data_IF_363902239089
#
_entry.id   IF_363902239089
#
_cell.length_a   1.000
_cell.length_b   1.000
_cell.length_c   1.000
_cell.angle_alpha   90.00
_cell.angle_beta   90.00
_cell.angle_gamma   90.00
#
_symmetry.space_group_name_H-M   'P 1'
#
loop_
_entity.id
_entity.type
_entity.pdbx_description
1 polymer ?
#
# COMPACT_ATOMS: atom_id res chain seq x y z
N UNK A 1 -28.38 -32.74 -9.33
CA UNK A 1 -27.33 -31.95 -9.52
C UNK A 1 -26.61 -31.66 -8.41
N UNK A 2 -25.31 -31.91 -9.28
CA UNK A 2 -23.74 -31.84 -8.16
C UNK A 2 -23.64 -30.38 -7.43
N UNK A 3 -23.02 -30.48 -6.36
CA UNK A 3 -22.91 -29.23 -5.98
C UNK A 3 -21.83 -28.50 -6.23
N UNK A 4 -22.34 -27.40 -6.80
CA UNK A 4 -20.89 -26.76 -7.46
C UNK A 4 -20.30 -25.67 -6.64
N UNK A 5 -20.51 -25.84 -5.49
CA UNK A 5 -19.72 -24.68 -4.32
C UNK A 5 -18.41 -25.04 -4.53
N UNK A 6 -17.79 -24.04 -4.33
CA UNK A 6 -16.16 -23.98 -4.26
C UNK A 6 -16.48 -24.21 -2.56
N UNK A 7 -15.28 -25.02 -2.19
CA UNK A 7 -15.23 -25.41 -0.62
C UNK A 7 -14.11 -25.73 -0.27
N UNK A 8 -12.78 -25.52 -1.30
CA UNK A 8 -11.51 -25.92 -0.87
C UNK A 8 -10.63 -24.43 -1.95
N UNK A 9 -9.59 -23.88 -1.01
CA UNK A 9 -9.29 -23.03 -1.74
C UNK A 9 -7.37 -23.53 -1.72
N UNK A 10 -6.96 -23.52 -2.50
CA UNK A 10 -4.90 -24.24 -2.39
C UNK A 10 -4.12 -22.67 -2.93
N UNK A 11 -4.01 -22.45 -2.44
CA UNK A 11 -2.33 -21.18 -2.58
C UNK A 11 -1.38 -21.52 -2.50
N UNK A 12 -0.57 -21.44 -3.74
CA UNK A 12 0.29 -22.43 -4.45
C UNK A 12 2.29 -20.89 -4.25
N UNK A 13 2.12 -20.90 -3.08
CA UNK A 13 3.30 -19.74 -2.97
C UNK A 13 3.21 -18.68 -1.54
N UNK A 14 3.88 -18.40 -1.09
CA UNK A 14 3.83 -17.65 -0.25
C UNK A 14 4.13 -15.94 -0.29
N UNK A 15 5.20 -15.96 0.58
CA UNK A 15 5.52 -14.25 0.58
C UNK A 15 4.40 -13.50 0.49
N UNK A 16 4.75 -11.99 0.25
CA UNK A 16 3.27 -10.95 0.04
C UNK A 16 2.34 -11.58 -0.40
N UNK A 17 2.42 -11.89 -1.79
CA UNK A 17 1.41 -12.12 -2.85
C UNK A 17 0.32 -13.58 -1.90
N UNK A 18 0.73 -14.70 -1.65
CA UNK A 18 0.50 -15.75 -0.78
C UNK A 18 -0.44 -15.22 0.04
N UNK A 19 0.17 -14.52 1.33
CA UNK A 19 -0.25 -14.13 2.41
C UNK A 19 -1.04 -12.94 2.33
N UNK A 20 -1.36 -11.93 1.70
CA UNK A 20 -2.05 -11.20 1.25
C UNK A 20 -3.48 -11.74 0.89
N UNK A 21 -3.10 -13.09 0.38
CA UNK A 21 -4.45 -13.87 -0.43
C UNK A 21 -5.32 -14.45 0.62
N UNK A 22 -4.67 -14.88 1.09
CA UNK A 22 -5.04 -15.66 2.85
C UNK A 22 -5.92 -14.94 3.47
N UNK A 23 -5.10 -13.92 3.97
CA UNK A 23 -5.41 -12.84 4.98
C UNK A 23 -6.79 -12.79 4.21
N UNK A 24 -7.01 -12.20 3.25
CA UNK A 24 -8.22 -11.83 2.42
C UNK A 24 -9.02 -12.64 2.66
N UNK A 25 -8.94 -13.83 2.03
CA UNK A 25 -9.89 -15.07 1.63
C UNK A 25 -10.53 -15.38 3.14
N UNK A 26 -9.14 -15.09 3.94
CA UNK A 26 -9.40 -16.08 5.64
C UNK A 26 -10.64 -14.81 6.42
N UNK A 27 -10.57 -13.78 6.34
CA UNK A 27 -11.13 -12.74 6.73
C UNK A 27 -12.77 -12.88 6.22
N UNK A 28 -13.06 -12.90 4.68
CA UNK A 28 -14.48 -12.85 4.07
C UNK A 28 -15.15 -14.50 3.69
N UNK A 29 -14.15 -15.25 3.90
CA UNK A 29 -14.90 -16.31 3.69
C UNK A 29 -14.37 -17.62 4.47
N UNK A 30 -13.91 -17.00 5.39
CA UNK A 30 -12.96 -18.25 6.27
C UNK A 30 -13.92 -19.65 6.92
N UNK A 31 -15.57 -19.16 7.14
CA UNK A 31 -16.60 -19.81 7.76
C UNK A 31 -16.97 -20.76 6.49
N UNK A 32 -16.90 -20.57 5.34
CA UNK A 32 -16.76 -21.32 3.81
C UNK A 32 -16.12 -22.36 3.00
N UNK A 33 -14.68 -21.58 3.27
CA UNK A 33 -13.53 -22.23 2.92
C UNK A 33 -12.99 -23.05 3.50
N UNK A 34 -12.33 -23.85 3.58
CA UNK A 34 -11.01 -24.45 3.54
C UNK A 34 -9.61 -24.18 2.61
N UNK A 35 -8.99 -23.17 3.67
CA UNK A 35 -7.96 -22.65 2.50
C UNK A 35 -6.47 -23.52 3.06
N UNK A 36 -5.97 -23.66 2.27
CA UNK A 36 -4.63 -24.13 2.66
C UNK A 36 -3.43 -23.34 1.55
N UNK A 37 -2.10 -22.99 2.49
CA UNK A 37 -1.39 -22.06 1.70
C UNK A 37 0.41 -23.03 1.30
N UNK A 38 0.62 -23.22 0.21
CA UNK A 38 2.00 -24.35 0.63
C UNK A 38 3.06 -23.04 -0.24
N UNK A 39 3.94 -23.08 0.86
CA UNK A 39 5.26 -22.30 0.53
C UNK A 39 6.43 -23.18 1.31
N UNK A 40 7.94 -22.42 0.34
CA UNK A 40 9.00 -22.99 0.93
C UNK A 40 10.02 -22.17 1.90
N UNK A 41 10.22 -22.50 3.00
CA UNK A 41 11.49 -21.45 3.42
C UNK A 41 12.91 -21.59 2.98
N UNK A 42 12.67 -22.27 1.79
CA UNK A 42 14.00 -22.25 1.03
C UNK A 42 13.94 -21.45 -0.41
N UNK A 43 12.70 -21.01 -0.43
CA UNK A 43 12.44 -19.93 -1.54
C UNK A 43 11.86 -18.76 -0.60
N UNK A 44 13.14 -18.02 -0.36
CA UNK A 44 13.09 -16.63 0.71
C UNK A 44 12.82 -15.24 -0.32
N UNK A 45 11.80 -14.43 0.35
CA UNK A 45 11.36 -13.42 -0.50
C UNK A 45 12.65 -12.53 -0.76
N UNK A 46 13.08 -11.71 -2.02
CA UNK A 46 13.84 -10.69 -1.49
C UNK A 46 13.45 -9.66 -0.84
N UNK A 47 14.46 -9.40 0.26
CA UNK A 47 14.58 -8.15 1.28
C UNK A 47 14.18 -7.12 0.68
N UNK A 48 13.19 -6.64 0.10
CA UNK A 48 12.94 -5.08 -0.59
C UNK A 48 11.91 -4.65 0.92
N UNK A 49 12.48 -3.63 0.76
CA UNK A 49 11.91 -2.40 1.25
C UNK A 49 10.48 -2.02 0.30
N UNK A 50 9.66 -2.41 0.92
CA UNK A 50 8.26 -1.94 -0.26
C UNK A 50 7.76 -0.86 -0.02
N UNK A 51 7.46 -0.04 -1.17
CA UNK A 51 6.39 0.92 -0.98
C UNK A 51 5.40 1.21 -1.29
N UNK A 52 3.98 1.48 -0.66
CA UNK A 52 2.94 1.20 -1.37
C UNK A 52 2.05 2.52 -1.62
N UNK A 53 0.44 2.32 -2.42
CA UNK A 53 0.06 3.56 -2.80
C UNK A 53 -1.56 3.56 -1.54
N UNK A 54 -2.10 4.54 -1.31
CA UNK A 54 -3.04 4.53 -0.22
C UNK A 54 -3.73 3.91 -0.53
N UNK A 55 -4.43 3.05 -1.39
CA UNK A 55 -5.09 2.14 -1.30
C UNK A 55 -5.02 0.97 -0.36
N UNK A 56 -3.78 0.77 0.06
CA UNK A 56 -3.50 -0.17 1.54
C UNK A 56 -4.42 -0.08 2.68
N UNK A 57 -4.29 1.43 2.78
CA UNK A 57 -5.42 1.22 3.82
C UNK A 57 -6.65 0.65 4.00
N UNK A 58 -7.42 1.03 2.71
CA UNK A 58 -8.97 -0.06 2.56
C UNK A 58 -8.56 -1.18 2.48
N UNK A 59 -7.64 -1.88 2.04
CA UNK A 59 -7.14 -3.01 1.75
C UNK A 59 -7.01 -3.42 3.52
N UNK A 60 -6.36 -3.31 4.99
CA UNK A 60 -6.23 -3.28 6.04
C UNK A 60 -7.46 -2.89 6.90
N UNK A 61 -8.18 -2.24 6.40
CA UNK A 61 -9.86 -1.74 7.19
C UNK A 61 -10.17 -2.74 6.65
N UNK A 62 -10.96 -3.72 5.29
CA UNK A 62 -11.15 -4.80 5.15
C UNK A 62 -10.44 -6.06 6.05
N UNK A 63 -9.13 -6.02 6.30
CA UNK A 63 -8.81 -6.87 7.17
C UNK A 63 -8.34 -6.91 8.80
N UNK A 64 -9.45 -5.52 9.10
CA UNK A 64 -9.49 -5.29 10.60
C UNK A 64 -8.23 -5.32 11.22
N UNK A 65 -7.12 -4.55 10.69
CA UNK A 65 -6.24 -4.18 11.04
C UNK A 65 -5.66 -3.25 11.73
N UNK A 66 -5.10 -3.19 12.92
CA UNK A 66 -4.89 -2.36 13.82
C UNK A 66 -3.41 -1.57 12.89
N UNK A 67 -3.60 -0.30 12.35
CA UNK A 67 -2.70 0.25 11.97
C UNK A 67 -1.19 0.41 12.25
N UNK A 68 -1.52 0.85 13.85
CA UNK A 68 0.14 0.85 14.75
C UNK A 68 0.79 -0.45 15.26
N UNK A 69 -0.20 -1.51 15.15
CA UNK A 69 0.32 -3.11 15.21
C UNK A 69 0.73 -3.21 13.94
N UNK A 70 -0.01 -3.14 13.06
CA UNK A 70 0.98 -3.14 12.01
C UNK A 70 2.33 -2.40 11.69
N UNK A 71 2.31 -1.74 12.08
CA UNK A 71 3.40 -0.42 11.80
C UNK A 71 4.58 -0.77 12.52
N UNK A 72 4.42 -1.54 13.68
CA UNK A 72 5.36 -2.21 14.75
C UNK A 72 6.10 -3.28 14.31
N UNK A 73 4.61 -4.14 13.73
CA UNK A 73 5.35 -5.81 13.22
C UNK A 73 6.16 -5.59 11.93
N UNK A 74 6.08 -4.62 11.13
CA UNK A 74 6.31 -4.49 9.53
C UNK A 74 7.63 -3.49 9.20
N UNK A 75 7.92 -3.05 10.86
CA UNK A 75 9.00 -1.52 10.36
C UNK A 75 8.84 -0.32 9.88
N UNK A 76 7.43 0.24 9.72
CA UNK A 76 6.75 0.77 8.56
C UNK A 76 6.87 2.05 8.96
N UNK A 77 6.98 3.25 8.36
CA UNK A 77 7.18 4.61 8.25
C UNK A 77 6.11 4.58 6.74
N UNK A 78 5.17 6.34 7.25
CA UNK A 78 4.68 6.72 6.35
C UNK A 78 5.21 7.12 5.41
N UNK A 79 4.69 7.26 4.22
CA UNK A 79 4.91 7.77 2.43
C UNK A 79 4.23 8.64 2.60
N UNK A 80 4.55 9.79 1.65
CA UNK A 80 3.61 11.12 1.39
C UNK A 80 3.76 11.10 -0.08
N UNK A 81 4.67 10.37 -0.65
CA UNK A 81 5.03 10.64 -2.52
C UNK A 81 6.24 10.23 -3.40
N UNK A 82 6.67 9.96 -3.59
CA UNK A 82 7.57 10.07 -4.62
C UNK A 82 8.31 10.86 -5.20
N UNK A 83 9.51 11.31 -4.90
CA UNK A 83 10.84 11.85 -5.54
C UNK A 83 11.23 11.51 -7.05
N UNK A 84 10.99 12.15 -7.64
CA UNK A 84 11.67 11.88 -9.20
C UNK A 84 13.00 13.14 -9.38
N UNK A 85 14.26 12.38 -9.35
CA UNK A 85 15.16 12.89 -9.52
C UNK A 85 16.05 12.60 -10.92
N UNK A 86 16.34 13.50 -11.81
CA UNK A 86 17.16 13.77 -12.86
C UNK A 86 16.21 12.89 -14.11
N UNK A 87 14.96 12.54 -14.20
CA UNK A 87 14.34 12.38 -15.31
C UNK A 87 13.89 13.73 -16.41
N UNK A 88 13.81 14.47 -15.89
CA UNK A 88 13.52 15.72 -17.07
C UNK A 88 14.84 16.18 -17.48
N UNK A 89 16.24 16.32 -16.94
CA UNK A 89 17.83 16.39 -17.16
C UNK A 89 18.12 16.19 -15.66
N UNK A 90 19.72 16.18 -15.86
CA UNK A 90 20.53 16.47 -14.88
C UNK A 90 20.53 17.39 -13.76
N UNK A 91 20.07 17.50 -12.53
CA UNK A 91 19.70 18.09 -11.62
C UNK A 91 18.33 18.33 -11.26
N UNK A 92 17.32 17.85 -12.16
CA UNK A 92 16.20 18.10 -12.29
C UNK A 92 15.74 17.27 -10.60
N UNK A 93 14.35 18.16 -10.45
CA UNK A 93 14.10 16.67 -8.69
C UNK A 93 12.21 17.47 -8.96
N UNK A 94 11.21 16.33 -8.67
CA UNK A 94 9.87 17.01 -8.60
C UNK A 94 9.50 16.01 -7.78
N UNK A 95 8.07 16.32 -7.04
CA UNK A 95 8.03 15.56 -5.66
C UNK A 95 6.35 15.13 -6.59
N UNK A 96 6.03 13.48 -7.30
CA UNK A 96 4.86 13.03 -7.27
C UNK A 96 4.24 12.83 -6.30
N UNK A 97 3.91 13.85 -5.02
CA UNK A 97 3.18 13.82 -3.57
C UNK A 97 1.64 12.97 -3.70
N UNK A 98 1.40 12.48 -2.73
CA UNK A 98 -0.17 12.06 -2.44
C UNK A 98 -1.43 13.36 -2.36
N UNK A 99 -2.32 13.38 -2.69
CA UNK A 99 -2.94 14.10 -2.09
C UNK A 99 -3.44 15.41 -3.71
N UNK A 100 -3.81 16.37 -3.27
CA UNK A 100 -4.19 17.15 -4.40
C UNK A 100 -3.38 18.41 -4.68
N UNK A 101 -3.00 19.20 -5.81
CA UNK A 101 -2.45 20.04 -6.11
C UNK A 101 -3.84 21.24 -6.15
N UNK A 102 -3.51 22.02 -4.84
CA UNK A 102 -4.00 23.71 -5.34
C UNK A 102 -5.94 23.38 -4.93
N UNK A 103 -6.20 24.27 -5.40
CA UNK A 103 -8.36 23.56 -5.40
C UNK A 103 -8.93 23.86 -6.90
N UNK A 104 -9.12 23.11 -7.50
CA UNK A 104 -9.73 22.78 -8.70
C UNK A 104 -11.44 23.61 -8.75
N UNK A 105 -11.95 24.13 -9.81
CA UNK A 105 -13.28 24.58 -9.67
C UNK A 105 -14.18 23.57 -10.72
N UNK A 106 -15.74 24.38 -10.73
CA UNK A 106 -16.60 23.73 -11.30
C UNK A 106 -16.28 23.87 -13.28
N UNK A 107 -15.52 25.02 -13.10
CA UNK A 107 -15.10 25.94 -14.56
C UNK A 107 -13.87 24.93 -15.27
N UNK A 108 -13.05 24.46 -14.39
CA UNK A 108 -11.56 23.68 -14.79
C UNK A 108 -10.59 23.78 -13.25
N UNK A 109 -10.00 22.76 -13.79
CA UNK A 109 -8.65 21.58 -12.84
C UNK A 109 -7.69 23.03 -12.66
N UNK A 110 -7.12 23.08 -11.06
CA UNK A 110 -6.28 24.03 -10.82
C UNK A 110 -5.07 24.23 -11.90
N UNK A 111 -4.20 23.53 -12.63
CA UNK A 111 -3.52 23.61 -13.13
C UNK A 111 -3.71 24.60 -14.59
N UNK A 112 -4.78 24.84 -14.56
CA UNK A 112 -5.62 25.72 -16.06
C UNK A 112 -5.13 27.56 -15.10
N UNK A 113 -5.71 27.53 -13.85
CA UNK A 113 -5.23 28.68 -13.32
C UNK A 113 -3.95 29.17 -12.71
N UNK A 114 -3.13 28.03 -12.41
CA UNK A 114 -1.85 27.95 -12.38
C UNK A 114 -1.03 28.42 -13.10
N UNK A 115 -1.39 27.53 -14.71
CA UNK A 115 -0.76 28.25 -15.71
C UNK A 115 -0.86 29.49 -16.56
N UNK A 116 -2.23 30.12 -16.19
CA UNK A 116 -2.66 31.41 -16.62
C UNK A 116 -1.93 32.53 -15.57
N UNK A 117 -1.96 32.50 -14.20
CA UNK A 117 -1.06 32.66 -13.48
C UNK A 117 0.30 32.66 -13.43
N UNK A 118 1.16 32.24 -14.35
CA UNK A 118 1.98 31.79 -14.55
C UNK A 118 2.67 32.41 -15.97
N UNK A 119 1.57 32.63 -16.94
CA UNK A 119 1.82 33.51 -18.21
C UNK A 119 1.95 35.04 -17.36
N UNK A 120 0.69 35.26 -16.82
CA UNK A 120 0.59 36.57 -15.60
C UNK A 120 2.03 37.04 -14.72
N UNK A 121 3.12 35.99 -14.91
CA UNK A 121 3.96 36.56 -13.99
C UNK A 121 3.85 36.75 -12.18
N UNK A 122 2.59 35.68 -12.20
CA UNK A 122 2.54 35.04 -10.85
C UNK A 122 2.31 33.76 -10.41
N UNK A 123 2.12 32.79 -9.24
CA UNK A 123 1.62 31.72 -9.17
C UNK A 123 2.43 30.70 -8.83
N UNK A 124 3.97 30.94 -8.90
CA UNK A 124 5.32 30.21 -8.27
C UNK A 124 4.99 29.05 -8.34
N UNK A 125 5.67 28.22 -7.72
CA UNK A 125 6.05 26.55 -8.33
C UNK A 125 4.80 25.85 -8.04
N UNK A 126 4.31 25.25 -9.04
CA UNK A 126 3.01 24.25 -8.67
C UNK A 126 2.95 23.47 -7.42
N UNK A 127 4.24 22.99 -7.31
CA UNK A 127 4.85 21.87 -5.82
C UNK A 127 4.58 22.88 -4.67
N UNK A 128 4.55 24.44 -4.76
CA UNK A 128 3.81 24.95 -3.61
C UNK A 128 1.98 24.66 -3.12
N UNK A 129 1.64 24.38 -3.88
CA UNK A 129 0.51 24.17 -3.91
C UNK A 129 -0.33 22.76 -3.31
N UNK A 130 0.51 21.85 -3.25
CA UNK A 130 0.84 20.85 -2.50
C UNK A 130 1.08 20.48 -0.82
N UNK A 131 -0.22 19.95 -0.09
CA UNK A 131 -0.19 20.22 1.20
C UNK A 131 1.02 18.87 1.64
N UNK A 132 1.03 17.86 0.87
CA UNK A 132 1.80 16.41 0.93
C UNK A 132 2.92 16.36 0.41
N UNK A 133 2.67 17.34 -0.55
CA UNK A 133 4.28 17.53 -1.00
C UNK A 133 5.26 18.37 -0.16
N UNK A 134 4.84 19.79 0.02
CA UNK A 134 5.65 20.34 0.76
C UNK A 134 5.75 19.20 2.47
N UNK A 135 4.88 18.42 3.11
CA UNK A 135 5.28 17.73 4.26
C UNK A 135 6.42 16.99 3.95
N UNK A 136 6.30 16.42 2.22
CA UNK A 136 7.30 15.09 2.28
C UNK A 136 9.11 15.75 2.41
N UNK A 137 8.64 16.84 1.62
CA UNK A 137 10.25 17.76 1.36
C UNK A 137 10.81 18.32 2.53
N UNK A 138 9.77 18.82 4.08
CA UNK A 138 9.99 19.08 5.38
C UNK A 138 10.41 17.30 6.11
N UNK A 139 10.62 16.45 5.44
CA UNK A 139 10.64 15.41 6.71
C UNK A 139 9.54 15.64 7.41
N UNK A 140 8.23 15.90 7.25
CA UNK A 140 6.72 15.96 8.98
C UNK A 140 5.83 15.21 8.35
N UNK A 141 5.66 14.89 8.94
CA UNK A 141 4.10 13.80 9.24
C UNK A 141 3.48 13.69 10.50
N UNK A 142 1.93 13.98 10.37
CA UNK A 142 1.10 14.07 11.78
C UNK A 142 -0.11 14.11 11.44
N UNK A 143 -0.86 13.22 12.47
CA UNK A 143 -2.47 13.18 12.17
C UNK A 143 -2.65 14.56 12.74
N UNK A 144 -4.21 14.92 12.27
CA UNK A 144 -4.96 16.23 12.90
C UNK A 144 -6.51 15.91 12.40
N UNK A 145 -7.21 15.95 13.39
CA UNK A 145 -8.07 16.51 13.21
C UNK A 145 -9.20 17.80 12.15
N UNK A 146 -8.06 18.22 11.76
CA UNK A 146 -8.48 19.95 11.24
C UNK A 146 -8.28 19.29 9.53
N UNK A 147 -7.11 18.33 9.44
CA UNK A 147 -6.53 18.39 8.05
C UNK A 147 -6.33 16.71 8.10
N UNK A 148 -7.02 16.42 6.64
CA UNK A 148 -7.01 15.54 6.12
C UNK A 148 -5.83 15.01 5.05
N UNK A 149 -4.91 13.85 5.86
CA UNK A 149 -3.82 13.79 4.81
C UNK A 149 -3.63 12.35 3.96
N UNK A 150 -2.89 12.54 3.10
CA UNK A 150 -3.04 11.16 1.78
C UNK A 150 -1.81 10.74 2.33
N UNK A 151 -2.09 9.47 2.78
CA UNK A 151 -0.61 8.74 3.06
C UNK A 151 -0.51 7.17 3.10
N UNK A 152 0.55 6.56 2.82
CA UNK A 152 0.57 5.43 2.89
C UNK A 152 2.06 4.97 3.41
N UNK A 153 2.51 3.62 3.20
CA UNK A 153 3.45 2.69 3.78
C UNK A 153 4.73 2.64 3.12
N UNK A 154 6.00 2.92 4.04
CA UNK A 154 7.43 1.85 3.33
C UNK A 154 7.04 1.16 4.60
N UNK A 155 7.73 -0.44 3.90
CA UNK A 155 7.78 -1.43 5.15
C UNK A 155 8.51 -2.80 4.82
N UNK A 156 8.96 -3.44 5.31
CA UNK A 156 9.64 -4.37 5.32
C UNK A 156 8.37 -5.71 5.01
N UNK A 157 8.66 -6.36 3.73
CA UNK A 157 7.44 -6.88 3.04
C UNK A 157 7.77 -8.63 3.66
N UNK A 158 8.82 -8.57 3.94
CA UNK A 158 8.84 -10.29 4.91
C UNK A 158 8.42 -9.89 6.19
N UNK A 159 8.42 -9.15 6.79
CA UNK A 159 7.96 -8.61 8.15
C UNK A 159 6.61 -8.53 8.06
N UNK A 160 5.69 -7.72 6.90
CA UNK A 160 4.41 -7.39 6.72
C UNK A 160 4.06 -8.88 6.52
N UNK A 161 4.00 -10.09 5.20
CA UNK A 161 3.77 -11.59 5.31
C UNK A 161 4.04 -12.29 6.59
N UNK A 162 4.92 -12.70 7.07
CA UNK A 162 4.81 -13.00 8.32
C UNK A 162 3.95 -12.70 9.86
N UNK A 163 3.63 -11.14 9.36
CA UNK A 163 2.70 -10.61 10.30
C UNK A 163 1.12 -10.89 10.02
N UNK A 164 1.10 -11.12 8.24
CA UNK A 164 -0.64 -11.47 7.79
C UNK A 164 -0.62 -13.28 7.58
N UNK A 165 0.53 -13.68 7.97
CA UNK A 165 0.75 -15.26 8.15
C UNK A 165 -0.09 -15.66 10.00
N UNK A 166 0.79 -14.92 10.57
CA UNK A 166 0.33 -14.96 11.64
C UNK A 166 -1.53 -14.47 12.20
N UNK A 167 -1.84 -14.01 11.46
CA UNK A 167 -3.33 -13.40 11.61
C UNK A 167 -4.22 -14.97 11.03
N UNK A 168 -3.81 -14.57 9.81
CA UNK A 168 -4.10 -16.12 8.75
C UNK A 168 -4.59 -17.34 9.35
N UNK A 169 -2.90 -17.78 9.97
CA UNK A 169 -3.50 -19.15 11.12
C UNK A 169 -3.96 -18.86 11.81
N UNK A 170 -4.31 -18.05 12.99
CA UNK A 170 -5.14 -17.85 13.95
C UNK A 170 -6.80 -17.88 12.97
N UNK A 171 -7.27 -17.73 11.86
CA UNK A 171 -8.26 -17.76 10.96
C UNK A 171 -8.35 -19.14 10.63
N UNK A 172 -7.30 -19.99 10.50
CA UNK A 172 -7.45 -21.39 10.11
C UNK A 172 -7.01 -21.86 9.09
N UNK A 173 -6.09 -20.66 8.51
CA UNK A 173 -5.55 -21.09 7.24
C UNK A 173 -4.45 -22.03 7.31
N UNK A 174 -4.44 -23.29 6.96
CA UNK A 174 -3.69 -24.68 7.35
C UNK A 174 -2.06 -23.31 6.40
N UNK A 175 -0.86 -24.22 6.99
CA UNK A 175 0.39 -23.87 5.65
C UNK A 175 0.73 -25.17 5.72
N UNK A 176 0.97 -25.35 4.70
CA UNK A 176 1.85 -26.53 4.15
C UNK A 176 3.80 -26.17 4.04
N UNK A 177 4.15 -27.02 4.84
CA UNK A 177 5.98 -26.76 3.95
C UNK A 177 6.33 -27.09 3.53
N UNK A 178 6.36 -26.72 1.92
CA UNK A 178 7.53 -27.46 0.62
C UNK A 178 7.52 -26.65 -0.62
N UNK A 179 7.66 -27.93 -1.51
CA UNK A 179 7.74 -27.49 -3.00
C UNK A 179 6.97 -28.49 -3.62
N UNK A 180 5.84 -27.72 -4.60
CA UNK A 180 4.87 -28.61 -5.40
C UNK A 180 5.89 -29.34 -6.47
N UNK A 181 5.99 -30.04 -6.71
CA UNK A 181 6.70 -30.77 -7.77
C UNK A 181 5.92 -31.42 -9.13
N UNK A 182 4.56 -31.10 -9.41
CA UNK A 182 3.80 -31.17 -10.42
C UNK A 182 2.28 -30.68 -9.74
N UNK A 183 1.63 -30.62 -10.77
CA UNK A 183 0.41 -29.88 -11.05
C UNK A 183 -0.58 -31.07 -11.79
#
# INVERSE_FOLDING_TARGET
MKDAAIRKVVIAGGGTAGWVTAAALAQQFGAMLELTLVESEEIGTVGVGEATFPSIQAFHRLLELDEREFMRAAKASFKLGISFENWGGLGDRYMHAFGTIGRSTWMGDFQHFWLAAREDGFGGDLADYCFEGKAAVQGKFAFSDKVQINYAYHFDAGLYAAFLRAKSEKQGVKRIEGKISHV
#
